data_IF_468446590176
#
_entry.id   IF_468446590176
#
_cell.length_a   1.000
_cell.length_b   1.000
_cell.length_c   1.000
_cell.angle_alpha   90.00
_cell.angle_beta   90.00
_cell.angle_gamma   90.00
#
_symmetry.space_group_name_H-M   'P 1'
#
loop_
_entity.id
_entity.type
_entity.pdbx_description
1 polymer ?
#
# COMPACT_ATOMS: atom_id res chain seq x y z
N UNK A 1 27.54 5.09 11.03
CA UNK A 1 27.39 4.48 10.40
C UNK A 1 25.31 4.18 9.52
N UNK A 2 24.84 4.86 10.28
CA UNK A 2 23.39 4.92 10.76
C UNK A 2 22.44 5.43 9.59
N UNK A 3 22.83 6.11 8.66
CA UNK A 3 22.10 7.49 8.11
C UNK A 3 22.36 6.93 6.39
N UNK A 4 23.02 5.50 6.32
CA UNK A 4 23.07 4.62 4.63
C UNK A 4 21.29 3.91 4.13
N UNK A 5 20.54 3.98 5.23
CA UNK A 5 19.11 3.71 5.17
C UNK A 5 18.58 4.47 4.71
N UNK A 6 18.73 5.80 4.73
CA UNK A 6 17.95 7.08 4.37
C UNK A 6 18.29 6.98 2.60
N UNK A 7 19.39 6.76 2.24
CA UNK A 7 19.49 6.50 0.79
C UNK A 7 19.17 5.38 -0.06
N UNK A 8 19.43 4.18 0.40
CA UNK A 8 18.67 3.40 0.45
C UNK A 8 17.08 3.33 0.12
N UNK A 9 16.55 3.87 1.35
CA UNK A 9 14.96 3.98 1.25
C UNK A 9 14.83 5.24 0.12
N UNK A 10 15.86 5.98 -0.20
CA UNK A 10 15.65 7.25 -1.36
C UNK A 10 15.32 6.62 -2.85
N UNK A 11 16.45 5.58 -2.94
CA UNK A 11 16.96 4.87 -4.35
C UNK A 11 15.28 3.95 -4.31
N UNK A 12 15.14 3.08 -3.36
CA UNK A 12 14.20 2.37 -3.46
C UNK A 12 12.87 2.69 -3.61
N UNK A 13 12.27 4.22 -3.16
CA UNK A 13 11.36 5.26 -3.74
C UNK A 13 11.51 5.39 -5.13
N UNK A 14 12.39 5.96 -5.59
CA UNK A 14 12.50 6.46 -6.67
C UNK A 14 12.84 5.58 -7.70
N UNK A 15 13.47 4.43 -7.47
CA UNK A 15 13.02 3.26 -8.80
C UNK A 15 11.75 2.91 -8.70
N UNK A 16 10.80 2.84 -7.38
CA UNK A 16 9.53 2.54 -7.77
C UNK A 16 8.51 3.41 -8.32
N UNK A 17 8.62 4.98 -7.87
CA UNK A 17 8.09 6.13 -8.71
C UNK A 17 8.73 5.93 -10.34
N UNK A 18 9.67 5.99 -10.62
CA UNK A 18 9.83 5.87 -12.12
C UNK A 18 9.75 4.77 -12.49
N UNK A 19 9.68 3.55 -12.07
CA UNK A 19 8.92 2.41 -12.57
C UNK A 19 7.08 2.22 -13.01
N UNK A 20 6.61 2.91 -11.92
CA UNK A 20 5.08 3.54 -12.38
C UNK A 20 4.65 4.64 -13.18
N UNK A 21 5.50 5.42 -13.18
CA UNK A 21 5.48 6.63 -14.24
C UNK A 21 5.89 5.94 -15.71
N UNK A 22 7.00 5.37 -16.18
CA UNK A 22 7.76 4.89 -17.66
C UNK A 22 6.86 3.69 -17.46
N UNK A 23 6.46 2.80 -17.45
CA UNK A 23 5.73 1.50 -17.34
C UNK A 23 4.48 1.42 -17.99
N UNK A 24 4.27 1.26 -19.33
CA UNK A 24 2.46 0.67 -19.37
C UNK A 24 2.45 -0.76 -18.96
N UNK A 25 1.06 -0.70 -18.07
CA UNK A 25 0.72 -1.30 -17.72
C UNK A 25 -0.11 -2.28 -18.56
N UNK A 26 0.00 -3.91 -18.50
CA UNK A 26 -0.84 -4.54 -19.39
C UNK A 26 -2.35 -4.21 -18.49
N UNK A 27 -3.32 -4.99 -19.27
CA UNK A 27 -4.81 -4.89 -18.58
C UNK A 27 -4.81 -5.91 -17.34
N UNK A 28 -5.67 -5.72 -16.61
CA UNK A 28 -5.92 -6.11 -15.02
C UNK A 28 -6.53 -7.99 -15.76
N UNK A 29 -5.80 -8.52 -14.89
CA UNK A 29 -6.38 -9.95 -15.02
C UNK A 29 -6.26 -10.09 -13.92
N UNK A 30 -7.67 -11.47 -13.79
CA UNK A 30 -7.44 -12.16 -12.06
C UNK A 30 -8.23 -10.88 -11.18
N UNK A 31 -7.47 -11.43 -10.14
CA UNK A 31 -8.13 -11.04 -8.54
C UNK A 31 -7.80 -9.04 -8.90
N UNK A 32 -7.14 -8.33 -9.69
CA UNK A 32 -6.47 -7.15 -9.73
C UNK A 32 -7.81 -6.71 -10.10
N UNK A 33 -8.78 -7.47 -11.01
CA UNK A 33 -9.89 -6.92 -12.14
C UNK A 33 -10.72 -7.39 -11.34
N UNK A 34 -10.71 -7.92 -10.39
CA UNK A 34 -12.13 -8.12 -9.38
C UNK A 34 -12.21 -6.84 -8.26
N UNK A 35 -11.28 -6.83 -7.75
CA UNK A 35 -11.13 -5.57 -6.88
C UNK A 35 -11.14 -4.27 -7.35
N UNK A 36 -10.60 -3.89 -8.53
CA UNK A 36 -11.05 -2.62 -9.78
C UNK A 36 -12.49 -2.75 -9.91
N UNK A 37 -13.00 -3.71 -10.30
CA UNK A 37 -14.50 -3.86 -10.84
C UNK A 37 -14.99 -3.47 -9.54
N UNK A 38 -14.72 -4.35 -8.35
CA UNK A 38 -15.61 -4.08 -6.93
C UNK A 38 -15.52 -2.59 -6.27
N UNK A 39 -14.87 -1.85 -6.59
CA UNK A 39 -14.34 -0.52 -5.94
C UNK A 39 -15.37 0.42 -6.95
N UNK A 40 -15.33 0.30 -8.31
CA UNK A 40 -15.86 1.08 -9.07
C UNK A 40 -17.77 1.24 -8.54
N UNK A 41 -17.60 -0.69 -8.78
CA UNK A 41 -19.10 -1.02 -8.45
C UNK A 41 -19.44 -0.12 -6.64
N UNK A 42 -18.99 -0.40 -5.59
CA UNK A 42 -18.93 0.07 -4.45
C UNK A 42 -19.19 1.85 -4.93
N UNK A 43 -18.26 2.51 -5.80
CA UNK A 43 -18.81 3.93 -5.50
C UNK A 43 -19.94 4.46 -6.69
N UNK A 44 -20.37 3.50 -7.57
CA UNK A 44 -21.48 3.77 -8.08
C UNK A 44 -22.75 3.73 -7.58
N UNK A 45 -22.64 2.50 -6.79
CA UNK A 45 -24.55 1.65 -6.07
C UNK A 45 -24.23 1.33 -4.86
N UNK A 46 -22.67 1.99 -4.21
CA UNK A 46 -22.67 1.37 -2.61
C UNK A 46 -21.88 -0.44 -2.33
N UNK A 47 -22.65 -1.12 -3.44
CA UNK A 47 -22.07 -2.51 -2.95
C UNK A 47 -21.22 -3.00 -3.12
N UNK A 48 -21.05 -3.94 -1.97
CA UNK A 48 -19.74 -4.55 -2.37
C UNK A 48 -20.04 -5.93 -2.81
N UNK A 49 -19.77 -6.30 -3.86
CA UNK A 49 -20.09 -7.36 -4.73
C UNK A 49 -18.92 -7.90 -5.45
N UNK A 50 -17.99 -9.31 -5.05
CA UNK A 50 -16.80 -9.17 -5.95
C UNK A 50 -17.07 -10.30 -6.99
N UNK A 51 -17.27 -9.48 -8.05
CA UNK A 51 -17.49 -10.82 -9.68
C UNK A 51 -18.94 -10.79 -9.41
N UNK A 52 -19.59 -10.30 -8.99
CA UNK A 52 -21.34 -10.27 -9.05
C UNK A 52 -21.53 -8.64 -8.41
N UNK A 53 -22.53 -8.91 -8.48
CA UNK A 53 -24.00 -7.28 -8.79
C UNK A 53 -24.09 -7.38 -7.48
N UNK A 54 -24.39 -7.98 -6.52
CA UNK A 54 -24.97 -8.36 -5.47
C UNK A 54 -23.80 -8.24 -4.40
N UNK A 55 -24.05 -7.95 -2.83
CA UNK A 55 -23.49 -8.17 -2.01
C UNK A 55 -22.47 -9.39 -1.58
N UNK A 56 -21.27 -9.63 -1.57
CA UNK A 56 -21.03 -11.63 -0.86
C UNK A 56 -19.86 -10.63 -0.05
N UNK A 57 -19.53 -12.09 0.57
CA UNK A 57 -18.39 -12.08 1.74
C UNK A 57 -17.38 -12.93 0.99
N UNK A 58 -17.19 -13.05 -0.26
CA UNK A 58 -16.43 -14.11 -0.99
C UNK A 58 -14.71 -13.40 -0.61
N UNK A 59 -14.46 -12.09 -0.95
CA UNK A 59 -12.99 -11.48 -0.30
C UNK A 59 -13.05 -10.59 0.73
N UNK A 60 -12.39 -10.70 1.35
CA UNK A 60 -12.70 -8.84 2.64
C UNK A 60 -12.36 -7.89 1.85
N UNK A 61 -13.56 -6.76 2.00
CA UNK A 61 -13.63 -5.48 1.84
C UNK A 61 -12.66 -4.43 1.81
N UNK A 62 -11.57 -4.52 2.79
CA UNK A 62 -11.19 -3.59 3.08
C UNK A 62 -9.93 -2.87 2.37
N UNK A 63 -9.82 -3.99 0.98
CA UNK A 63 -8.62 -3.37 -0.32
C UNK A 63 -9.90 -2.61 -1.17
N UNK A 64 -10.77 -3.00 -1.60
CA UNK A 64 -11.77 -2.37 -2.40
C UNK A 64 -12.24 -0.80 -1.91
N UNK A 65 -12.81 -1.04 -0.59
CA UNK A 65 -12.70 0.10 0.38
C UNK A 65 -12.13 0.85 0.20
N UNK A 66 -10.74 0.92 0.40
CA UNK A 66 -9.36 1.81 0.21
C UNK A 66 -9.33 1.78 -1.06
N UNK A 67 -9.16 1.55 -2.16
CA UNK A 67 -8.77 1.74 -3.15
C UNK A 67 -10.65 2.92 -3.73
N UNK A 68 -11.48 2.52 -3.49
CA UNK A 68 -12.66 3.08 -3.77
C UNK A 68 -12.82 4.76 -3.27
N UNK A 69 -11.82 4.62 -2.17
CA UNK A 69 -11.75 5.94 -1.69
C UNK A 69 -10.91 6.68 -2.41
N UNK A 70 -9.62 6.56 -2.45
CA UNK A 70 -8.57 6.81 -3.63
C UNK A 70 -9.56 7.20 -5.02
N UNK A 71 -9.79 6.21 -5.35
CA UNK A 71 -10.78 7.04 -6.78
C UNK A 71 -12.08 7.54 -6.53
N UNK A 72 -12.88 7.52 -5.69
CA UNK A 72 -13.24 9.14 -5.62
C UNK A 72 -12.62 10.73 -5.22
N UNK A 73 -11.08 10.37 -4.90
CA UNK A 73 -10.96 11.97 -4.55
C UNK A 73 -9.54 12.08 -5.87
N UNK A 74 -9.19 10.98 -6.56
CA UNK A 74 -8.18 11.58 -7.96
C UNK A 74 -8.88 10.68 -8.85
N UNK A 75 -10.00 10.29 -9.37
CA UNK A 75 -10.45 9.58 -10.30
C UNK A 75 -10.12 7.81 -10.23
N UNK A 76 -10.44 7.50 -11.18
CA UNK A 76 -10.42 5.57 -11.42
C UNK A 76 -9.34 5.23 -12.02
N UNK A 77 -7.82 6.27 -12.39
CA UNK A 77 -7.04 5.78 -12.43
C UNK A 77 -6.03 5.20 -11.61
N UNK A 78 -5.16 3.69 -11.71
CA UNK A 78 -4.56 2.86 -10.79
C UNK A 78 -3.41 3.51 -10.38
N UNK A 79 -2.97 4.67 -11.54
CA UNK A 79 -1.83 5.38 -11.02
C UNK A 79 -1.64 5.49 -9.23
N UNK A 80 -2.72 6.65 -9.23
CA UNK A 80 -2.92 7.40 -7.89
C UNK A 80 -2.79 6.43 -6.85
N UNK A 81 -3.47 4.86 -7.07
CA UNK A 81 -3.36 3.78 -6.27
C UNK A 81 -1.82 3.19 -5.87
N UNK A 82 -1.45 3.05 -7.15
CA UNK A 82 0.34 2.17 -7.03
C UNK A 82 1.41 3.24 -6.42
N UNK A 83 1.02 4.72 -6.73
CA UNK A 83 1.83 5.74 -5.89
C UNK A 83 1.48 6.19 -4.45
N UNK A 84 0.22 5.77 -3.77
CA UNK A 84 0.13 5.53 -2.62
C UNK A 84 0.18 4.04 -2.16
N UNK A 85 0.43 3.13 -2.20
CA UNK A 85 1.09 1.99 -2.51
C UNK A 85 2.51 2.06 -2.03
N UNK A 86 3.22 2.57 -2.84
CA UNK A 86 4.54 3.05 -3.00
C UNK A 86 4.88 3.70 -1.36
N UNK A 87 3.78 4.88 -1.04
CA UNK A 87 3.78 5.75 0.06
C UNK A 87 3.80 4.36 1.63
N UNK A 88 3.28 3.76 1.29
CA UNK A 88 2.61 2.59 2.59
C UNK A 88 3.96 1.90 2.60
N UNK A 89 4.51 1.40 1.36
CA UNK A 89 5.79 0.25 1.53
C UNK A 89 6.92 1.07 1.88
N UNK A 90 7.31 2.29 1.80
CA UNK A 90 8.06 3.32 2.40
C UNK A 90 7.74 3.81 3.82
N UNK A 91 6.59 3.89 4.60
CA UNK A 91 6.44 4.15 5.34
C UNK A 91 6.40 2.70 6.32
N UNK A 92 5.84 1.58 5.86
CA UNK A 92 6.05 0.46 6.78
C UNK A 92 7.74 0.03 6.79
N UNK A 93 8.55 0.68 5.99
CA UNK A 93 9.98 0.38 6.80
C UNK A 93 10.30 1.25 7.44
N UNK A 94 10.35 2.71 7.40
CA UNK A 94 10.51 3.41 8.92
C UNK A 94 10.04 3.27 9.87
N UNK A 95 8.67 2.86 9.69
CA UNK A 95 7.96 2.44 11.38
C UNK A 95 8.77 0.71 11.32
N UNK A 96 9.28 -0.02 11.05
CA UNK A 96 9.73 -1.22 11.47
C UNK A 96 11.07 -0.89 12.22
N UNK A 97 12.00 0.31 11.36
CA UNK A 97 13.29 0.56 11.97
C UNK A 97 12.81 1.75 13.17
N UNK A 98 11.92 2.36 13.43
CA UNK A 98 11.66 3.17 14.66
C UNK A 98 11.48 1.76 15.58
N UNK A 99 10.29 0.55 15.96
CA UNK A 99 10.58 -0.02 16.60
C UNK A 99 11.73 -1.15 16.41
N UNK A 100 12.64 -1.39 16.14
CA UNK A 100 13.63 -2.03 16.08
C UNK A 100 14.84 -1.02 16.83
N UNK A 101 14.68 0.25 16.87
CA UNK A 101 15.42 1.26 17.28
C UNK A 101 15.09 1.40 18.91
N UNK A 102 13.86 1.30 19.11
CA UNK A 102 13.06 1.25 20.43
C UNK A 102 13.59 -0.05 21.07
N UNK A 103 13.67 -0.99 20.26
CA UNK A 103 14.01 -2.14 21.05
C UNK A 103 15.45 -2.04 21.24
N UNK A 104 16.40 -1.79 20.42
CA UNK A 104 17.69 -2.42 20.64
C UNK A 104 18.09 -1.16 22.20
N UNK A 105 17.87 -0.14 22.43
CA UNK A 105 17.71 0.66 23.32
C UNK A 105 17.23 0.23 24.84
N UNK A 106 16.23 -0.49 24.51
CA UNK A 106 15.55 -1.25 25.85
C UNK A 106 16.67 -2.45 26.60
N UNK A 107 17.55 -2.89 25.53
CA UNK A 107 18.54 -3.75 26.11
C UNK A 107 19.86 -3.60 26.72
N UNK A 108 20.09 -2.36 26.48
CA UNK A 108 21.30 -1.53 27.01
C UNK A 108 21.07 -1.26 28.36
N UNK A 109 20.12 -1.05 29.33
CA UNK A 109 19.62 -0.46 30.26
C UNK A 109 19.81 -2.19 31.36
N UNK A 110 20.43 -3.05 30.43
CA UNK A 110 19.35 -4.24 31.31
C UNK A 110 21.75 -4.64 31.99
N UNK A 111 22.15 -4.37 31.10
CA UNK A 111 23.81 -4.78 31.53
C UNK A 111 24.96 -4.06 32.84
N UNK A 112 23.92 -2.77 33.67
CA UNK A 112 24.64 -1.98 34.77
C UNK A 112 24.42 -2.32 36.00
N UNK A 113 24.05 -3.20 36.40
CA UNK A 113 23.55 -3.66 37.95
C UNK A 113 24.41 -5.34 38.31
N UNK A 114 25.74 -5.05 38.41
CA UNK A 114 26.29 -6.17 38.98
C UNK A 114 28.04 -5.29 39.65
#
# INVERSE_FOLDING_TARGET
MKKWIYVVLAVALALRVYYIVTTTFPPLVGDAFGYDKMAKQFLETGVLGYLESTANSFVMPGFPVLLSMVYLVFGTNLIWFQLLQVIFSVSTIAVIRSYLYRSSSGCEEIQVEV
#
